data_IF_547028961840
#
_entry.id   IF_547028961840
#
_cell.length_a   1.000
_cell.length_b   1.000
_cell.length_c   1.000
_cell.angle_alpha   90.00
_cell.angle_beta   90.00
_cell.angle_gamma   90.00
#
_symmetry.space_group_name_H-M   'P 1'
#
loop_
_entity.id
_entity.type
_entity.pdbx_description
1 polymer ?
#
# COMPACT_ATOMS: atom_id res chain seq x y z
N UNK A 1 7.74 -8.27 17.67
CA UNK A 1 7.82 -6.69 18.12
C UNK A 1 9.28 -6.80 18.50
N UNK A 2 10.84 -6.43 18.24
CA UNK A 2 11.46 -6.56 18.69
C UNK A 2 11.92 -5.04 19.72
N UNK A 3 13.06 -5.09 20.85
CA UNK A 3 13.85 -4.30 21.00
C UNK A 3 15.08 -4.26 21.44
N UNK A 4 15.64 -3.23 21.91
CA UNK A 4 17.45 -3.29 21.91
C UNK A 4 18.02 -2.34 22.53
N UNK A 5 19.65 -2.16 22.88
CA UNK A 5 19.92 -0.75 23.08
C UNK A 5 21.66 -0.82 22.28
N UNK A 6 21.81 0.28 22.06
CA UNK A 6 22.99 0.52 21.20
C UNK A 6 24.15 1.49 21.89
N UNK A 7 24.38 1.18 22.42
CA UNK A 7 24.91 2.55 23.46
C UNK A 7 24.29 3.34 23.85
N UNK A 8 24.05 4.19 23.99
CA UNK A 8 22.68 5.79 24.05
C UNK A 8 21.13 5.75 23.08
N UNK A 9 21.33 4.74 22.73
CA UNK A 9 20.18 4.39 21.99
C UNK A 9 19.28 3.15 22.41
N UNK A 10 18.29 3.72 22.72
CA UNK A 10 17.25 2.77 22.60
C UNK A 10 16.58 2.35 20.83
N UNK A 11 16.61 1.36 20.65
CA UNK A 11 15.83 0.62 19.41
C UNK A 11 14.79 -0.40 19.64
N UNK A 12 13.85 0.33 18.90
CA UNK A 12 12.46 -1.04 18.50
C UNK A 12 12.24 -0.98 17.20
N UNK A 13 12.00 -1.65 17.16
CA UNK A 13 11.74 -2.55 15.87
C UNK A 13 10.23 -3.78 15.31
N UNK A 14 9.84 -3.54 14.51
CA UNK A 14 8.68 -4.28 14.24
C UNK A 14 8.67 -4.65 12.68
N UNK A 15 9.15 -6.03 12.19
CA UNK A 15 8.92 -6.53 10.63
C UNK A 15 8.25 -7.11 10.30
N UNK A 16 7.75 -7.28 8.86
CA UNK A 16 6.78 -8.27 8.84
C UNK A 16 6.46 -8.57 6.83
N UNK A 17 6.54 -9.87 6.84
CA UNK A 17 6.23 -10.37 5.23
C UNK A 17 4.84 -10.64 5.54
N UNK A 18 3.88 -10.60 4.59
CA UNK A 18 2.34 -11.13 4.75
C UNK A 18 2.34 -11.39 3.24
N UNK A 19 2.55 -12.65 2.89
CA UNK A 19 1.63 -13.47 1.61
C UNK A 19 0.63 -13.91 1.98
N UNK A 20 0.18 -13.61 0.63
CA UNK A 20 -1.29 -14.47 0.48
C UNK A 20 -1.56 -14.75 -0.97
N UNK A 21 -2.52 -16.18 -0.31
CA UNK A 21 -2.68 -16.70 -2.11
C UNK A 21 -4.58 -16.67 -1.81
N UNK A 22 -4.91 -15.55 -2.41
CA UNK A 22 -6.30 -15.35 -2.95
C UNK A 22 -6.92 -15.99 -4.14
N UNK A 23 -7.11 -16.85 -3.99
CA UNK A 23 -7.38 -17.71 -5.31
C UNK A 23 -9.16 -17.97 -5.13
N UNK A 24 -9.56 -18.02 -6.65
CA UNK A 24 -11.29 -18.18 -6.75
C UNK A 24 -11.54 -20.10 -6.86
N UNK A 25 -12.25 -20.36 -6.01
CA UNK A 25 -12.51 -21.95 -5.92
C UNK A 25 -13.48 -21.89 -7.00
N UNK A 26 -14.07 -21.40 -7.28
CA UNK A 26 -15.50 -21.31 -8.51
C UNK A 26 -15.47 -20.50 -9.46
N UNK A 27 -14.48 -20.50 -10.43
CA UNK A 27 -13.87 -19.38 -11.54
C UNK A 27 -14.86 -18.97 -12.43
N UNK A 28 -15.39 -20.72 -12.73
CA UNK A 28 -16.26 -20.58 -13.92
C UNK A 28 -17.80 -20.97 -13.52
N UNK A 29 -18.07 -19.99 -12.25
CA UNK A 29 -19.46 -20.10 -11.72
C UNK A 29 -19.76 -18.71 -11.96
N UNK A 30 -21.06 -19.13 -12.65
CA UNK A 30 -21.49 -17.70 -12.92
C UNK A 30 -22.38 -17.19 -11.73
N UNK A 31 -22.49 -16.11 -11.71
CA UNK A 31 -22.81 -15.27 -10.26
C UNK A 31 -23.53 -14.45 -11.33
N UNK A 32 -24.04 -13.42 -12.29
CA UNK A 32 -25.23 -12.66 -12.89
C UNK A 32 -25.18 -13.22 -13.84
N UNK A 33 -26.43 -12.94 -14.75
CA UNK A 33 -26.99 -13.27 -15.83
C UNK A 33 -27.47 -11.74 -16.24
N UNK A 34 -27.12 -11.66 -17.57
CA UNK A 34 -27.50 -10.48 -18.68
C UNK A 34 -28.01 -10.65 -19.85
N UNK A 35 -29.26 -10.23 -20.25
CA UNK A 35 -30.24 -10.57 -21.65
C UNK A 35 -28.97 -10.32 -22.62
N UNK A 36 -27.94 -9.40 -22.81
CA UNK A 36 -26.70 -9.17 -23.58
C UNK A 36 -25.63 -10.07 -23.19
N UNK A 37 -25.63 -10.91 -22.53
CA UNK A 37 -24.01 -11.78 -22.54
C UNK A 37 -24.69 -13.09 -22.23
N UNK A 38 -25.24 -13.99 -23.18
CA UNK A 38 -25.37 -15.15 -23.51
C UNK A 38 -24.37 -16.43 -22.66
N UNK A 39 -25.08 -17.01 -21.76
CA UNK A 39 -24.22 -18.25 -20.07
C UNK A 39 -23.98 -17.48 -19.32
N UNK A 40 -24.28 -15.53 -19.05
CA UNK A 40 -24.01 -15.38 -18.16
C UNK A 40 -22.53 -14.58 -17.74
N UNK A 41 -22.02 -13.94 -16.30
CA UNK A 41 -20.71 -14.04 -16.14
C UNK A 41 -19.93 -13.80 -14.78
N UNK A 42 -19.05 -14.75 -14.89
CA UNK A 42 -18.16 -15.60 -13.86
C UNK A 42 -17.07 -14.78 -13.50
N UNK A 43 -16.02 -15.31 -12.74
CA UNK A 43 -14.77 -14.32 -12.25
C UNK A 43 -13.90 -14.78 -13.82
N UNK A 44 -13.48 -16.03 -14.27
CA UNK A 44 -13.28 -16.13 -15.47
C UNK A 44 -13.47 -15.62 -17.06
N UNK A 45 -14.75 -14.56 -17.04
CA UNK A 45 -15.36 -13.97 -18.49
C UNK A 45 -14.74 -12.39 -17.90
N UNK A 46 -14.63 -12.69 -16.14
CA UNK A 46 -15.02 -11.12 -16.04
C UNK A 46 -13.63 -10.32 -15.80
N UNK A 47 -12.32 -11.12 -15.54
CA UNK A 47 -11.28 -10.66 -14.96
C UNK A 47 -10.06 -10.25 -16.31
N UNK A 48 -9.13 -9.62 -16.01
CA UNK A 48 -8.17 -9.43 -16.90
C UNK A 48 -7.11 -9.95 -16.75
N UNK A 49 -7.01 -11.17 -15.92
CA UNK A 49 -5.69 -12.14 -15.53
C UNK A 49 -6.00 -12.85 -15.15
N UNK A 50 -6.27 -14.27 -15.55
CA UNK A 50 -7.00 -15.48 -14.59
C UNK A 50 -5.74 -16.39 -14.43
N UNK A 51 -4.94 -15.82 -14.80
CA UNK A 51 -3.63 -16.60 -14.11
C UNK A 51 -3.40 -17.30 -12.75
N UNK A 52 -3.74 -18.47 -12.50
CA UNK A 52 -3.30 -19.08 -10.97
C UNK A 52 -5.01 -18.73 -10.41
N UNK A 53 -6.08 -18.13 -11.09
CA UNK A 53 -7.02 -17.64 -10.51
C UNK A 53 -7.11 -16.42 -9.99
N UNK A 54 -5.88 -15.95 -8.86
CA UNK A 54 -5.94 -15.07 -8.22
C UNK A 54 -7.36 -14.07 -8.15
N UNK A 55 -7.76 -14.12 -6.85
CA UNK A 55 -9.24 -12.63 -6.72
C UNK A 55 -8.91 -11.73 -7.27
N UNK A 56 -9.61 -10.68 -8.10
CA UNK A 56 -9.33 -9.29 -8.28
C UNK A 56 -9.04 -8.39 -7.05
N UNK A 57 -8.48 -7.14 -7.31
CA UNK A 57 -7.68 -6.22 -6.62
C UNK A 57 -7.03 -7.21 -5.36
N UNK A 58 -6.08 -8.21 -5.39
CA UNK A 58 -5.71 -8.35 -4.14
C UNK A 58 -4.04 -8.15 -4.44
N UNK A 59 -3.24 -7.90 -3.59
CA UNK A 59 -1.66 -7.14 -3.59
C UNK A 59 -1.42 -8.54 -2.52
N UNK A 60 -0.56 -9.57 -3.44
CA UNK A 60 -0.56 -10.93 -3.20
C UNK A 60 0.73 -10.89 -2.05
N UNK A 61 1.60 -10.21 -2.36
CA UNK A 61 2.97 -9.87 -0.94
C UNK A 61 3.08 -8.30 -0.99
N UNK A 62 3.17 -8.20 0.49
CA UNK A 62 3.47 -7.09 1.70
C UNK A 62 4.40 -7.07 2.39
N UNK A 63 5.03 -6.02 2.66
CA UNK A 63 6.69 -6.41 3.54
C UNK A 63 5.88 -4.76 4.18
N UNK A 64 6.37 -4.67 5.69
CA UNK A 64 6.13 -3.87 6.57
C UNK A 64 7.42 -3.67 7.43
N UNK A 65 8.07 -2.61 7.76
CA UNK A 65 8.82 -2.25 8.51
C UNK A 65 8.72 -1.00 9.24
N UNK A 66 8.78 -0.87 10.84
CA UNK A 66 8.89 0.42 11.60
C UNK A 66 10.37 -0.04 12.88
N UNK A 67 10.57 0.80 12.45
CA UNK A 67 12.02 1.05 13.08
C UNK A 67 11.58 2.55 13.93
N UNK A 68 12.08 2.64 15.25
CA UNK A 68 11.93 3.91 16.30
C UNK A 68 12.94 3.70 16.83
N UNK A 69 13.76 5.31 17.60
CA UNK A 69 15.15 4.91 18.03
C UNK A 69 14.59 6.36 18.69
N UNK A 70 15.73 6.19 20.25
CA UNK A 70 15.35 6.96 21.50
C UNK A 70 16.78 6.86 22.24
N UNK A 71 17.24 8.12 21.75
CA UNK A 71 18.44 8.81 22.92
C UNK A 71 18.50 9.21 24.17
N UNK A 72 19.44 8.75 25.09
CA UNK A 72 19.53 9.26 26.48
C UNK A 72 19.08 10.61 26.47
N UNK A 73 19.73 11.58 25.65
CA UNK A 73 19.56 13.38 25.36
C UNK A 73 18.23 13.66 25.45
N UNK A 74 17.47 12.49 24.77
CA UNK A 74 16.19 12.67 24.19
C UNK A 74 15.22 13.47 22.51
N UNK A 75 16.64 12.89 21.91
CA UNK A 75 16.16 12.70 20.53
C UNK A 75 15.35 11.87 19.97
N UNK A 76 13.95 11.59 19.48
CA UNK A 76 13.69 10.57 18.77
C UNK A 76 13.85 10.53 17.38
N UNK A 77 13.82 9.35 17.00
CA UNK A 77 13.65 9.04 15.39
C UNK A 77 12.81 8.11 14.87
N UNK A 78 12.58 7.58 13.86
CA UNK A 78 11.77 6.86 13.37
C UNK A 78 11.18 6.96 11.96
N UNK A 79 11.05 5.12 11.04
CA UNK A 79 11.13 5.01 9.91
C UNK A 79 9.82 4.36 9.60
N UNK A 80 9.13 4.18 9.05
CA UNK A 80 8.16 3.35 8.54
C UNK A 80 8.42 3.21 7.35
N UNK A 81 8.60 1.82 6.53
CA UNK A 81 8.34 1.58 5.08
C UNK A 81 7.43 0.41 4.58
N UNK A 82 6.79 0.78 3.39
CA UNK A 82 5.69 -0.83 3.11
C UNK A 82 6.18 -0.67 1.78
N UNK A 83 6.20 -1.80 1.69
CA UNK A 83 5.90 -2.61 -0.17
C UNK A 83 5.00 -2.95 -0.13
N UNK A 84 4.22 -3.02 -1.38
CA UNK A 84 3.30 -3.52 -2.12
C UNK A 84 3.25 -4.06 -3.22
N UNK A 85 3.32 -5.53 -3.73
CA UNK A 85 3.69 -5.84 -5.01
C UNK A 85 1.88 -5.52 -5.78
N UNK A 86 2.76 -5.34 -6.81
CA UNK A 86 1.56 -4.76 -8.19
C UNK A 86 0.13 -5.65 -7.76
N UNK A 87 -0.80 -5.52 -8.39
CA UNK A 87 -1.99 -6.33 -8.46
C UNK A 87 -2.01 -6.70 -9.67
N UNK A 88 -2.10 -8.06 -9.77
CA UNK A 88 -2.13 -8.97 -11.19
C UNK A 88 -3.65 -8.71 -11.72
N UNK A 89 -4.69 -9.10 -11.16
CA UNK A 89 -6.02 -9.12 -11.47
C UNK A 89 -7.03 -7.90 -11.03
N UNK A 90 -7.70 -7.62 -12.26
CA UNK A 90 -8.67 -5.95 -12.41
C UNK A 90 -9.73 -6.53 -12.97
N UNK A 91 -11.00 -5.87 -13.10
CA UNK A 91 -11.99 -6.10 -13.66
C UNK A 91 -11.88 -5.54 -15.57
N UNK A 92 -12.17 -7.01 -16.00
CA UNK A 92 -10.98 -6.10 -17.63
C UNK A 92 -12.42 -5.20 -17.93
N UNK A 93 -13.61 -5.43 -17.40
CA UNK A 93 -14.34 -3.93 -18.18
C UNK A 93 -13.63 -2.67 -18.32
N UNK A 94 -12.89 -2.54 -17.14
CA UNK A 94 -12.30 -1.20 -17.12
C UNK A 94 -10.93 -1.21 -18.07
N UNK A 95 -10.58 -1.86 -17.97
CA UNK A 95 -9.13 -2.05 -19.58
C UNK A 95 -9.91 -1.42 -20.69
N UNK A 96 -11.70 -2.49 -21.09
CA UNK A 96 -12.00 -2.77 -22.24
C UNK A 96 -12.93 -1.56 -22.80
N UNK A 97 -13.37 -0.55 -22.11
CA UNK A 97 -14.34 0.59 -21.97
C UNK A 97 -12.74 1.84 -22.34
N UNK A 98 -11.80 1.45 -22.11
CA UNK A 98 -10.56 2.23 -22.22
C UNK A 98 -9.86 2.09 -23.55
N UNK A 99 -10.09 1.13 -24.00
CA UNK A 99 -9.20 0.74 -25.33
C UNK A 99 -10.42 0.78 -26.18
N UNK A 100 -12.07 0.63 -26.12
CA UNK A 100 -12.64 1.08 -26.65
C UNK A 100 -12.90 2.96 -27.09
N UNK A 101 -11.92 3.63 -26.45
CA UNK A 101 -12.04 5.11 -26.52
C UNK A 101 -13.05 5.64 -25.58
N UNK A 102 -13.93 5.09 -25.03
CA UNK A 102 -15.34 5.39 -24.47
C UNK A 102 -14.77 6.81 -23.41
N UNK A 103 -14.14 6.02 -22.29
CA UNK A 103 -13.36 7.08 -20.78
C UNK A 103 -12.01 6.92 -21.41
N UNK A 104 -11.08 8.14 -21.21
CA UNK A 104 -9.62 8.07 -21.13
C UNK A 104 -9.15 8.10 -19.69
N UNK A 105 -9.04 7.07 -18.94
CA UNK A 105 -8.60 7.23 -17.90
C UNK A 105 -6.72 7.00 -17.35
N UNK A 106 -6.33 6.98 -18.37
CA UNK A 106 -5.09 6.52 -18.37
C UNK A 106 -4.56 5.23 -17.40
N UNK A 107 -5.38 4.41 -17.28
CA UNK A 107 -5.54 3.18 -17.01
C UNK A 107 -4.44 2.22 -17.63
N UNK A 108 -4.16 1.96 -18.74
CA UNK A 108 -3.59 0.87 -19.41
C UNK A 108 -2.02 1.48 -19.93
N UNK A 109 -2.13 2.97 -19.58
CA UNK A 109 -0.34 3.34 -19.73
C UNK A 109 0.29 3.77 -18.03
N UNK A 110 -0.98 3.41 -17.18
CA UNK A 110 -0.58 3.54 -15.53
C UNK A 110 -0.14 2.02 -15.32
N UNK A 111 -0.91 1.03 -16.18
CA UNK A 111 -0.43 -0.09 -15.60
C UNK A 111 0.95 -0.52 -16.55
N UNK A 112 0.98 -0.27 -17.63
CA UNK A 112 2.65 -0.56 -18.22
C UNK A 112 3.48 -0.06 -17.61
N UNK A 113 3.33 1.53 -17.15
CA UNK A 113 4.57 2.08 -16.89
C UNK A 113 4.73 1.74 -14.85
N UNK A 114 4.26 1.02 -14.29
CA UNK A 114 4.08 0.87 -13.00
C UNK A 114 5.36 -0.12 -12.95
N UNK A 115 5.90 -0.38 -11.53
CA UNK A 115 7.13 -0.85 -10.72
C UNK A 115 6.11 -2.23 -10.42
N UNK A 116 6.86 -3.28 -10.53
CA UNK A 116 6.27 -4.71 -10.10
C UNK A 116 6.06 -4.82 -8.33
N UNK A 117 6.38 -3.63 -7.81
CA UNK A 117 5.72 -3.18 -6.58
C UNK A 117 6.41 -1.22 -6.06
N UNK A 118 5.53 -0.84 -5.40
CA UNK A 118 5.75 -0.05 -4.63
C UNK A 118 6.40 0.21 -3.64
N UNK A 119 7.19 1.01 -3.22
CA UNK A 119 7.94 1.44 -1.76
C UNK A 119 7.39 2.61 -1.29
N UNK A 120 6.45 2.60 -0.25
CA UNK A 120 6.32 4.19 0.46
C UNK A 120 6.88 3.86 2.06
N UNK A 121 7.80 5.31 2.12
CA UNK A 121 8.44 5.76 3.08
C UNK A 121 8.16 7.04 4.17
N UNK A 122 7.69 6.82 5.22
CA UNK A 122 7.57 7.70 6.13
C UNK A 122 8.83 8.02 7.46
N UNK A 123 9.03 9.46 7.81
CA UNK A 123 10.34 9.33 8.36
C UNK A 123 9.88 10.84 9.26
N UNK A 124 10.02 10.19 11.03
CA UNK A 124 9.77 10.96 12.08
C UNK A 124 11.14 11.20 12.60
N UNK A 125 11.53 12.80 13.19
CA UNK A 125 12.40 13.21 14.03
C UNK A 125 11.70 13.73 15.45
N UNK A 126 12.03 14.24 16.40
CA UNK A 126 11.57 14.54 17.21
C UNK A 126 12.42 14.93 18.66
N UNK A 127 12.06 15.49 19.61
CA UNK A 127 12.40 16.00 20.57
C UNK A 127 11.67 15.55 22.29
N UNK A 128 11.71 15.47 23.02
CA UNK A 128 11.45 15.12 24.48
C UNK A 128 12.74 16.58 24.87
N UNK A 129 11.74 17.41 25.57
CA UNK A 129 12.63 18.53 25.93
C UNK A 129 12.38 18.17 27.80
N UNK A 130 11.51 17.63 28.36
CA UNK A 130 11.41 16.47 29.49
C UNK A 130 10.04 15.79 29.46
N UNK A 131 10.06 15.11 30.67
CA UNK A 131 9.02 13.92 30.71
C UNK A 131 7.68 14.43 30.04
N UNK A 132 7.14 15.72 29.80
CA UNK A 132 6.50 16.06 29.61
C UNK A 132 6.07 16.44 28.46
N UNK A 133 6.93 17.33 27.76
CA UNK A 133 7.06 18.23 26.45
C UNK A 133 8.16 16.98 25.49
N UNK A 134 7.13 16.56 23.88
CA UNK A 134 7.37 16.38 22.93
C UNK A 134 7.29 16.64 22.01
N UNK A 135 7.88 17.02 21.16
CA UNK A 135 7.73 17.86 19.63
C UNK A 135 8.16 17.03 18.40
N UNK A 136 7.60 16.93 17.34
CA UNK A 136 7.78 15.60 16.25
C UNK A 136 7.48 16.59 14.88
N UNK A 137 8.74 16.46 13.85
CA UNK A 137 8.33 16.44 12.93
C UNK A 137 8.30 14.98 12.29
N UNK A 138 7.37 15.06 11.22
CA UNK A 138 6.25 13.91 10.92
C UNK A 138 6.67 14.08 9.12
N UNK A 139 6.98 13.47 8.24
CA UNK A 139 7.12 13.36 6.83
C UNK A 139 6.40 11.98 6.17
N UNK A 140 4.90 11.74 6.08
CA UNK A 140 4.65 10.95 5.36
C UNK A 140 4.83 10.70 3.61
N UNK A 141 5.21 9.84 3.40
CA UNK A 141 5.45 9.70 1.70
C UNK A 141 6.36 10.73 1.25
N UNK A 142 7.72 10.39 2.32
CA UNK A 142 8.84 11.29 2.32
C UNK A 142 9.27 11.28 1.01
N UNK A 143 9.37 10.68 -0.25
CA UNK A 143 9.56 10.70 -1.54
C UNK A 143 8.73 11.17 -2.59
N UNK A 144 7.76 11.64 -2.20
CA UNK A 144 6.37 12.07 -2.73
C UNK A 144 6.20 11.57 -4.09
N UNK A 145 6.02 10.00 -3.74
CA UNK A 145 5.62 9.51 -5.15
C UNK A 145 4.01 10.08 -5.25
N UNK A 146 3.94 9.91 -6.54
CA UNK A 146 2.41 9.78 -7.26
C UNK A 146 1.91 8.35 -7.28
N UNK A 147 1.44 7.70 -6.75
CA UNK A 147 0.86 6.01 -6.90
C UNK A 147 -0.34 6.20 -6.32
N UNK A 148 -0.77 4.49 -6.54
CA UNK A 148 -2.67 3.88 -6.29
C UNK A 148 -2.09 2.72 -5.87
N UNK A 149 -2.43 2.28 -5.22
CA UNK A 149 -2.80 0.85 -4.49
C UNK A 149 -3.36 -0.06 -5.17
N UNK A 150 -4.71 0.68 -5.65
CA UNK A 150 -5.57 0.32 -6.59
C UNK A 150 -5.72 1.24 -7.94
N UNK A 151 -6.13 0.00 -9.27
CA UNK A 151 -6.24 1.13 -10.05
C UNK A 151 -7.18 2.06 -9.86
N UNK A 152 -7.16 3.38 -10.38
CA UNK A 152 -8.24 4.67 -10.43
C UNK A 152 -8.48 5.23 -8.80
N UNK A 153 -7.26 4.71 -7.91
CA UNK A 153 -7.19 5.14 -6.61
C UNK A 153 -6.03 5.73 -6.10
N UNK A 154 -5.84 6.48 -6.76
CA UNK A 154 -4.90 7.89 -6.18
C UNK A 154 -4.72 7.91 -4.89
N UNK A 155 -3.53 7.38 -4.14
CA UNK A 155 -3.37 7.75 -2.49
C UNK A 155 -2.49 9.17 -2.67
N UNK A 156 -2.21 9.48 -1.21
CA UNK A 156 -2.23 10.76 -0.89
C UNK A 156 -0.59 11.28 -1.60
N UNK A 157 -0.10 12.21 -1.28
CA UNK A 157 1.19 13.08 -1.88
C UNK A 157 1.65 12.96 -0.71
N UNK A 158 3.14 13.42 -0.94
CA UNK A 158 3.56 13.75 0.92
C UNK A 158 3.03 14.77 1.53
N UNK A 159 2.98 14.34 2.83
CA UNK A 159 1.92 15.32 3.73
C UNK A 159 3.20 15.65 5.01
N UNK A 160 3.47 16.59 5.46
CA UNK A 160 4.17 17.60 6.43
C UNK A 160 3.02 17.49 7.06
N UNK A 161 3.56 16.73 8.90
CA UNK A 161 2.93 17.21 10.30
C UNK A 161 3.79 17.35 10.90
N UNK A 162 3.26 18.58 11.95
CA UNK A 162 4.24 19.10 13.40
C UNK A 162 3.20 18.01 14.37
N UNK A 163 3.79 17.20 15.48
CA UNK A 163 3.13 16.53 16.40
C UNK A 163 3.92 17.13 18.13
N UNK A 164 2.77 17.73 18.67
CA UNK A 164 3.00 18.44 19.91
C UNK A 164 2.36 17.15 20.94
N UNK A 165 3.11 16.65 21.69
CA UNK A 165 2.02 15.89 22.72
C UNK A 165 2.61 16.35 24.53
N UNK A 166 2.24 16.81 24.93
CA UNK A 166 1.62 17.24 26.46
C UNK A 166 1.70 15.84 27.39
N UNK A 167 2.58 15.84 28.30
CA UNK A 167 1.82 15.04 29.56
C UNK A 167 1.84 15.07 30.76
N UNK A 168 0.66 15.31 31.37
CA UNK A 168 0.11 16.24 32.59
C UNK A 168 1.11 15.34 34.04
#
# INVERSE_FOLDING_TARGET
MGEGSLGKWDVQWLIGQTLIDPVSLTPDSVYAEFPTIPGGVSYTSTSSDTTGNVLKYRICNTFRANLSLQHESGWTFGWNAARNTTIQNIDNAFLEIEELGLLQYGLIDWLDQRDDAQWLHDLQVGRKFDDRHHVELIVRNAANLNYALRPLAAEANRLWLVRYTFTP
#
